data_IF_528737546957
#
_entry.id   IF_528737546957
#
_cell.length_a   1.000
_cell.length_b   1.000
_cell.length_c   1.000
_cell.angle_alpha   90.00
_cell.angle_beta   90.00
_cell.angle_gamma   90.00
#
_symmetry.space_group_name_H-M   'P 1'
#
loop_
_entity.id
_entity.type
_entity.pdbx_description
1 polymer ?
#
# COMPACT_ATOMS: atom_id res chain seq x y z
N UNK A 1 -22.45 -39.93 24.41
CA UNK A 1 -20.62 -39.67 24.07
C UNK A 1 -20.35 -39.07 22.73
N UNK A 2 -20.63 -39.52 21.97
CA UNK A 2 -20.78 -38.67 20.42
C UNK A 2 -20.87 -37.26 20.81
N UNK A 3 -21.98 -36.79 21.57
CA UNK A 3 -21.89 -35.00 21.61
C UNK A 3 -20.87 -34.83 22.03
N UNK A 4 -19.55 -35.25 22.62
CA UNK A 4 -18.48 -34.28 22.73
C UNK A 4 -17.49 -33.77 21.90
N UNK A 5 -17.78 -34.64 20.59
CA UNK A 5 -16.47 -34.59 19.67
C UNK A 5 -16.97 -33.28 19.05
N UNK A 6 -18.29 -32.97 18.77
CA UNK A 6 -19.03 -32.10 17.91
C UNK A 6 -18.26 -30.48 18.66
N UNK A 7 -18.52 -30.26 19.83
CA UNK A 7 -17.77 -28.84 20.17
C UNK A 7 -16.20 -28.85 19.85
N UNK A 8 -15.47 -29.96 19.67
CA UNK A 8 -14.04 -30.13 19.73
C UNK A 8 -13.96 -29.95 18.46
N UNK A 9 -14.38 -29.83 17.62
CA UNK A 9 -14.20 -29.86 15.96
C UNK A 9 -14.24 -28.19 15.80
N UNK A 10 -15.30 -27.28 15.98
CA UNK A 10 -15.61 -26.26 16.19
C UNK A 10 -14.93 -25.31 17.32
N UNK A 11 -14.38 -26.08 17.78
CA UNK A 11 -13.47 -24.89 18.75
C UNK A 11 -11.90 -24.70 17.81
N UNK A 12 -11.62 -26.14 16.54
CA UNK A 12 -10.07 -25.88 16.19
C UNK A 12 -10.55 -25.16 14.66
N UNK A 13 -11.76 -24.96 14.50
CA UNK A 13 -11.95 -24.09 13.09
C UNK A 13 -11.50 -22.81 13.13
N UNK A 14 -12.44 -22.03 14.70
CA UNK A 14 -12.50 -20.88 14.92
C UNK A 14 -10.59 -20.52 15.18
N UNK A 15 -9.99 -21.20 15.31
CA UNK A 15 -8.62 -21.18 15.87
C UNK A 15 -8.07 -21.05 14.57
N UNK A 16 -7.93 -21.87 13.56
CA UNK A 16 -7.73 -21.68 12.20
C UNK A 16 -8.04 -20.72 11.16
N UNK A 17 -9.17 -20.39 11.60
CA UNK A 17 -10.02 -18.66 11.11
C UNK A 17 -9.02 -17.97 11.21
N UNK A 18 -8.32 -17.36 13.15
CA UNK A 18 -8.10 -16.90 13.92
C UNK A 18 -6.41 -16.26 13.04
N UNK A 19 -6.45 -17.40 12.80
CA UNK A 19 -4.84 -17.75 12.41
C UNK A 19 -4.35 -16.85 11.07
N UNK A 20 -5.54 -16.75 10.18
CA UNK A 20 -5.20 -16.32 8.56
C UNK A 20 -5.68 -14.63 8.80
N UNK A 21 -6.00 -14.04 9.55
CA UNK A 21 -6.24 -12.15 9.96
C UNK A 21 -4.93 -11.70 10.02
N UNK A 22 -4.23 -11.85 10.52
CA UNK A 22 -3.03 -11.14 10.73
C UNK A 22 -1.58 -10.75 10.48
N UNK A 23 -1.84 -10.72 8.94
CA UNK A 23 -0.68 -10.29 7.82
C UNK A 23 -0.90 -8.80 7.20
N UNK A 24 -1.55 -7.87 7.83
CA UNK A 24 -1.91 -7.02 7.04
C UNK A 24 -1.21 -5.76 7.44
N UNK A 25 -0.01 -5.55 7.30
CA UNK A 25 0.52 -4.67 7.59
C UNK A 25 1.65 -4.11 6.38
N UNK A 26 1.42 -2.49 6.21
CA UNK A 26 2.67 -2.08 5.18
C UNK A 26 3.57 -1.82 6.11
N UNK A 27 5.03 -1.53 5.23
CA UNK A 27 6.11 -1.38 5.45
C UNK A 27 6.83 -0.04 5.78
N UNK A 28 7.55 0.63 6.58
CA UNK A 28 7.31 2.39 6.57
C UNK A 28 9.30 2.79 6.14
N UNK A 29 10.18 1.84 6.10
CA UNK A 29 11.20 1.66 5.72
C UNK A 29 11.86 1.35 4.30
N UNK A 30 11.15 1.81 3.32
CA UNK A 30 11.38 2.12 2.02
C UNK A 30 9.96 2.64 0.97
N UNK A 31 9.82 2.14 0.15
CA UNK A 31 8.67 2.49 -0.93
C UNK A 31 8.50 1.38 -1.65
N UNK A 32 7.11 1.69 -1.79
CA UNK A 32 6.05 0.55 -2.98
C UNK A 32 6.12 0.91 -4.28
N UNK A 33 6.90 0.34 -5.01
CA UNK A 33 7.18 0.50 -6.19
C UNK A 33 6.15 -0.02 -7.56
N UNK A 34 5.99 0.51 -8.95
CA UNK A 34 4.77 -0.33 -9.71
C UNK A 34 5.93 0.48 -11.28
N UNK A 35 6.77 -0.65 -12.02
CA UNK A 35 7.19 -0.32 -13.24
C UNK A 35 5.81 0.20 -14.36
N UNK A 36 6.30 1.42 -14.54
CA UNK A 36 5.41 2.21 -15.81
C UNK A 36 6.03 1.70 -17.07
N UNK A 37 6.78 1.78 -16.85
CA UNK A 37 7.81 1.66 -18.28
C UNK A 37 9.50 0.90 -18.33
N UNK A 38 10.15 0.94 -19.25
CA UNK A 38 11.75 0.49 -18.88
C UNK A 38 12.34 1.45 -18.17
N UNK A 39 12.18 3.07 -17.90
CA UNK A 39 12.82 3.79 -17.29
C UNK A 39 12.42 4.45 -16.15
N UNK A 40 10.93 4.38 -15.78
CA UNK A 40 10.30 4.93 -14.74
C UNK A 40 9.14 4.10 -13.98
N UNK A 41 9.02 4.47 -12.59
CA UNK A 41 8.15 3.94 -11.82
C UNK A 41 7.56 4.29 -11.04
N UNK A 42 6.12 4.13 -10.82
CA UNK A 42 5.30 5.03 -9.84
C UNK A 42 5.50 4.17 -8.35
N UNK A 43 5.85 5.31 -7.48
CA UNK A 43 6.30 4.86 -5.93
C UNK A 43 4.94 5.61 -5.14
N UNK A 44 5.07 4.95 -3.86
CA UNK A 44 4.52 5.10 -3.00
C UNK A 44 5.37 5.09 -1.69
N UNK A 45 5.11 6.16 -0.76
CA UNK A 45 6.03 5.99 0.56
C UNK A 45 4.99 6.36 1.88
N UNK A 46 4.66 5.31 2.71
CA UNK A 46 3.77 5.03 3.69
C UNK A 46 4.94 5.81 4.93
N UNK A 47 4.17 6.65 5.62
CA UNK A 47 4.35 6.81 7.08
C UNK A 47 3.60 5.93 8.64
N UNK A 48 4.13 5.81 9.64
CA UNK A 48 3.31 5.54 10.29
C UNK A 48 2.09 6.51 11.16
N UNK A 49 2.16 7.56 10.69
CA UNK A 49 1.11 8.98 11.36
C UNK A 49 0.27 8.45 10.25
N UNK A 50 -0.10 7.94 9.31
CA UNK A 50 -0.98 8.13 8.22
C UNK A 50 -0.65 8.61 7.17
N UNK A 51 0.93 9.33 6.69
CA UNK A 51 0.73 9.87 5.78
C UNK A 51 1.47 8.89 4.38
N UNK A 52 0.88 8.99 3.25
CA UNK A 52 0.96 8.80 2.40
C UNK A 52 1.70 9.20 1.22
N UNK A 53 2.66 9.38 0.54
CA UNK A 53 3.56 10.15 -0.73
C UNK A 53 3.08 9.69 -2.01
N UNK A 54 2.78 10.00 -3.03
CA UNK A 54 3.09 9.47 -4.04
C UNK A 54 4.23 10.21 -5.36
N UNK A 55 4.64 9.68 -6.06
CA UNK A 55 5.30 10.37 -7.45
C UNK A 55 5.82 9.17 -8.44
N UNK A 56 6.67 9.65 -9.43
CA UNK A 56 7.68 9.11 -10.14
C UNK A 56 8.58 9.01 -10.24
N UNK A 57 9.41 7.89 -9.92
CA UNK A 57 10.91 7.74 -10.31
C UNK A 57 11.10 7.04 -11.51
N UNK A 58 12.84 7.15 -11.52
CA UNK A 58 13.44 6.37 -12.68
C UNK A 58 12.97 5.14 -11.80
N UNK A 59 13.99 3.88 -12.45
CA UNK A 59 14.32 2.63 -12.33
C UNK A 59 15.27 2.52 -11.17
N UNK A 60 15.84 3.67 -10.86
CA UNK A 60 16.86 3.32 -9.86
C UNK A 60 16.71 4.25 -8.59
N UNK A 61 16.26 3.71 -7.42
CA UNK A 61 15.82 3.77 -6.08
C UNK A 61 17.00 4.10 -5.16
N UNK A 62 17.72 4.76 -5.39
CA UNK A 62 19.55 4.73 -4.82
C UNK A 62 19.34 5.97 -3.79
N UNK A 63 18.60 7.12 -4.98
CA UNK A 63 18.39 8.57 -4.69
C UNK A 63 17.16 9.32 -4.24
N UNK A 64 16.29 8.36 -4.30
CA UNK A 64 14.38 8.31 -3.70
C UNK A 64 14.60 9.10 -2.67
N UNK A 65 15.36 8.72 -1.30
CA UNK A 65 14.56 9.93 0.07
C UNK A 65 15.53 10.70 -0.13
N UNK A 66 16.50 11.04 -0.98
CA UNK A 66 16.62 12.62 -0.71
C UNK A 66 15.99 13.23 -1.10
N UNK A 67 14.74 13.34 -2.08
CA UNK A 67 14.02 13.72 -2.36
C UNK A 67 12.06 13.98 -2.11
N UNK A 68 12.04 12.21 -1.99
CA UNK A 68 10.70 11.56 -1.46
C UNK A 68 10.39 11.33 0.01
N UNK A 69 10.20 13.14 0.21
CA UNK A 69 9.58 13.05 2.03
C UNK A 69 8.66 13.78 1.63
N UNK A 70 8.09 14.48 3.34
CA UNK A 70 7.07 14.84 3.43
C UNK A 70 7.05 16.79 3.05
N UNK A 71 8.70 17.09 3.38
CA UNK A 71 9.01 18.51 3.32
C UNK A 71 8.76 18.92 1.75
N UNK A 72 9.14 17.95 0.76
CA UNK A 72 9.36 18.12 -0.82
C UNK A 72 7.68 18.53 -0.99
N UNK A 73 7.06 19.10 -0.95
CA UNK A 73 5.66 19.24 -1.40
C UNK A 73 5.72 20.05 -3.30
N UNK A 74 6.61 20.36 -3.49
CA UNK A 74 6.67 20.70 -5.19
C UNK A 74 6.46 19.33 -5.86
N UNK A 75 7.27 18.17 -5.40
CA UNK A 75 7.72 17.04 -5.82
C UNK A 75 6.98 15.66 -6.01
N UNK A 76 6.08 15.70 -4.80
CA UNK A 76 5.52 14.90 -4.26
C UNK A 76 3.71 15.12 -4.17
N UNK A 77 2.97 13.94 -4.41
CA UNK A 77 1.45 14.50 -4.02
C UNK A 77 1.22 13.29 -2.69
N UNK A 78 0.62 14.22 -1.54
CA UNK A 78 0.21 13.82 -0.23
C UNK A 78 -0.80 13.77 0.00
N UNK A 79 -1.03 12.58 1.23
CA UNK A 79 -2.33 12.60 0.92
C UNK A 79 -2.37 11.45 2.96
N UNK A 80 -3.65 11.42 2.77
CA UNK A 80 -3.33 10.21 4.16
C UNK A 80 -4.65 8.57 4.03
N UNK A 81 -3.99 7.66 4.44
CA UNK A 81 -4.15 6.60 3.80
C UNK A 81 -5.19 5.77 5.43
N UNK A 82 -6.22 5.13 5.59
CA UNK A 82 -6.40 4.13 6.45
C UNK A 82 -6.88 2.72 5.91
N UNK A 83 -6.57 1.57 6.82
CA UNK A 83 -6.50 0.59 6.79
C UNK A 83 -7.58 -0.11 7.52
N UNK A 84 -8.48 -1.03 7.22
CA UNK A 84 -9.04 -1.82 8.19
C UNK A 84 -9.31 -3.08 7.48
N UNK A 85 -8.53 -3.87 8.67
CA UNK A 85 -8.25 -5.60 7.82
C UNK A 85 -6.72 -5.15 6.73
N UNK A 86 -7.16 -6.45 5.93
CA UNK A 86 -6.42 -5.73 5.07
C UNK A 86 -6.72 -4.89 3.89
N UNK A 87 -7.89 -4.21 3.73
CA UNK A 87 -7.73 -3.20 2.87
C UNK A 87 -7.23 -1.91 3.13
N UNK A 88 -6.63 -1.29 2.02
CA UNK A 88 -6.54 0.05 2.11
C UNK A 88 -7.17 0.83 1.21
N UNK A 89 -7.14 2.36 1.89
CA UNK A 89 -7.81 3.84 0.82
C UNK A 89 -7.24 4.76 1.20
N UNK A 90 -6.57 5.43 0.47
CA UNK A 90 -6.62 6.79 0.06
C UNK A 90 -6.52 7.08 -0.77
N UNK A 91 -6.04 8.64 -0.57
CA UNK A 91 -5.69 9.74 -1.64
C UNK A 91 -5.18 10.78 -1.74
N UNK A 92 -4.27 11.08 -2.60
CA UNK A 92 -3.12 11.48 -2.65
C UNK A 92 -3.43 13.04 -3.76
N UNK A 93 -2.92 14.28 -3.21
CA UNK A 93 -2.99 15.44 -3.67
C UNK A 93 -2.08 16.44 -3.87
N UNK A 94 -1.40 17.14 -4.96
CA UNK A 94 -0.55 18.22 -5.26
C UNK A 94 -0.72 19.06 -6.26
N UNK A 95 0.45 19.03 -6.71
CA UNK A 95 0.73 20.49 -8.22
C UNK A 95 0.40 19.62 -9.76
N UNK A 96 0.28 18.17 -9.91
CA UNK A 96 -1.02 17.40 -11.08
C UNK A 96 -1.27 16.99 -10.97
N UNK A 97 -2.66 17.36 -9.42
CA UNK A 97 -3.98 16.81 -9.28
C UNK A 97 -3.92 15.64 -8.26
N UNK A 98 -5.27 14.86 -7.91
CA UNK A 98 -5.82 14.17 -7.51
C UNK A 98 -5.97 13.20 -7.59
N UNK A 99 -5.33 11.89 -6.85
CA UNK A 99 -5.46 10.18 -7.52
C UNK A 99 -6.02 9.54 -6.34
N UNK A 100 -7.25 9.13 -6.38
CA UNK A 100 -7.60 8.24 -5.55
C UNK A 100 -7.64 6.52 -5.57
N UNK A 101 -7.10 5.69 -4.62
CA UNK A 101 -6.35 4.64 -4.40
C UNK A 101 -6.79 3.56 -3.19
N UNK A 102 -7.56 2.57 -3.89
CA UNK A 102 -8.06 1.63 -3.11
C UNK A 102 -7.87 0.09 -3.60
N UNK A 103 -7.21 -0.93 -2.56
CA UNK A 103 -7.10 -1.73 -2.56
C UNK A 103 -6.97 -2.87 -1.43
N UNK A 104 -5.84 -3.65 -1.34
CA UNK A 104 -5.76 -4.93 -0.48
C UNK A 104 -4.35 -4.89 0.19
N UNK A 105 -4.17 -4.92 0.85
CA UNK A 105 -2.21 -5.51 1.37
C UNK A 105 -2.24 -6.91 1.46
N UNK A 106 -1.42 -7.49 0.44
CA UNK A 106 -0.60 -8.68 0.61
C UNK A 106 0.71 -9.29 0.95
N UNK A 107 1.08 -8.73 1.99
CA UNK A 107 2.47 -9.31 2.31
C UNK A 107 3.24 -7.71 2.00
N UNK A 108 4.21 -8.09 1.04
CA UNK A 108 5.01 -7.03 0.60
C UNK A 108 4.19 -6.84 -1.03
N UNK A 109 3.47 -6.71 -0.98
CA UNK A 109 2.26 -6.45 -2.63
C UNK A 109 1.02 -5.41 -2.08
N UNK A 110 1.26 -4.36 -2.99
CA UNK A 110 0.02 -3.66 -2.65
C UNK A 110 -0.49 -3.74 -3.54
N UNK A 111 -2.16 -4.31 -3.81
CA UNK A 111 -2.57 -4.21 -4.77
C UNK A 111 -3.47 -3.26 -4.65
N UNK A 112 -3.63 -2.01 -6.09
CA UNK A 112 -4.38 -1.29 -6.18
C UNK A 112 -5.10 -1.04 -7.36
N UNK A 113 -6.23 0.02 -6.85
CA UNK A 113 -6.85 0.46 -8.45
C UNK A 113 -7.06 2.13 -7.60
N UNK A 114 -6.45 2.68 -8.80
CA UNK A 114 -6.28 3.86 -9.21
C UNK A 114 -7.01 4.52 -10.04
N UNK A 115 -7.51 5.73 -9.44
CA UNK A 115 -8.27 6.92 -10.65
C UNK A 115 -8.07 8.00 -10.62
N UNK A 116 -8.19 8.57 -11.40
CA UNK A 116 -7.44 9.95 -12.04
C UNK A 116 -8.44 10.70 -11.40
N UNK A 117 -8.31 12.05 -10.68
CA UNK A 117 -9.83 12.27 -10.34
C UNK A 117 -10.09 13.43 -11.49
N UNK A 118 -9.05 14.25 -12.23
CA UNK A 118 -9.35 14.63 -13.68
C UNK A 118 -9.96 14.54 -14.81
N UNK A 119 -9.44 13.26 -14.78
CA UNK A 119 -9.32 12.23 -16.11
C UNK A 119 -10.75 11.51 -16.16
N UNK A 120 -10.99 11.02 -14.66
CA UNK A 120 -11.69 9.41 -14.62
C UNK A 120 -10.91 8.48 -15.49
N UNK A 121 -10.07 8.29 -15.23
CA UNK A 121 -9.19 7.19 -16.19
C UNK A 121 -8.64 5.99 -14.80
N UNK A 122 -8.96 5.03 -15.08
CA UNK A 122 -8.69 4.08 -13.96
C UNK A 122 -7.56 3.08 -14.26
N UNK A 123 -6.71 2.57 -13.51
CA UNK A 123 -5.68 1.50 -13.64
C UNK A 123 -5.34 0.69 -12.32
N UNK A 124 -5.21 -0.54 -12.42
CA UNK A 124 -4.66 -1.68 -11.40
C UNK A 124 -3.33 -1.77 -11.71
N UNK A 125 -2.97 -1.89 -10.44
CA UNK A 125 -1.34 -1.54 -9.92
C UNK A 125 -1.17 -2.64 -8.80
N UNK A 126 -0.20 -3.36 -9.40
CA UNK A 126 0.55 -4.78 -8.14
C UNK A 126 1.63 -3.80 -7.90
N UNK A 127 1.97 -3.17 -6.60
CA UNK A 127 3.17 -2.44 -6.49
C UNK A 127 4.22 -3.46 -5.16
N UNK A 128 5.49 -3.52 -5.50
CA UNK A 128 6.03 -4.45 -4.82
C UNK A 128 7.12 -3.57 -3.31
N UNK A 129 7.17 -3.63 -2.65
CA UNK A 129 7.86 -3.38 -1.21
C UNK A 129 9.77 -3.32 -1.83
N UNK A 130 9.67 -2.66 -1.69
CA UNK A 130 11.30 -2.38 -2.11
C UNK A 130 12.17 -1.61 -0.18
N UNK A 131 12.87 -2.35 0.27
CA UNK A 131 13.37 -1.63 1.73
C UNK A 131 14.42 -0.90 1.30
N UNK A 132 15.07 0.39 1.42
CA UNK A 132 15.74 0.92 1.22
C UNK A 132 17.00 1.51 2.61
N UNK A 133 16.88 0.88 3.56
CA UNK A 133 17.75 0.63 4.30
C UNK A 133 17.67 2.02 5.51
N UNK A 134 16.47 2.16 5.63
CA UNK A 134 15.86 3.68 6.61
C UNK A 134 16.23 2.78 8.28
#
# INVERSE_FOLDING_TARGET
MKKIVLPFLVIVFALVAFTNVDNCSLSYKGIYAFKLDNEHSAILRFYEDGTVLASTSVNDYLDVFTWFHKENKDMVLTGKYKIKKCSIKFEVTGATGTQKYEGTIRGETLEVKLTDEATKKTATRAYTYFPLGL
#
